data_IF_800164653396
#
_entry.id   IF_800164653396
#
_cell.length_a   1.000
_cell.length_b   1.000
_cell.length_c   1.000
_cell.angle_alpha   90.00
_cell.angle_beta   90.00
_cell.angle_gamma   90.00
#
_symmetry.space_group_name_H-M   'P 1'
#
loop_
_entity.id
_entity.type
_entity.pdbx_description
1 polymer ?
#
# COMPACT_ATOMS: atom_id res chain seq x y z
N UNK A 1 16.71 -35.81 10.14
CA UNK A 1 16.39 -35.31 9.03
C UNK A 1 14.49 -35.15 9.24
N UNK A 2 14.71 -33.88 9.94
CA UNK A 2 13.25 -33.14 10.22
C UNK A 2 12.95 -32.52 9.29
N UNK A 3 11.93 -33.43 8.47
CA UNK A 3 11.20 -32.57 7.16
C UNK A 3 9.75 -32.39 7.57
N UNK A 4 10.34 -30.82 8.09
CA UNK A 4 9.46 -29.37 8.61
C UNK A 4 8.66 -29.43 7.28
N UNK A 5 7.31 -29.54 7.08
CA UNK A 5 6.58 -29.54 5.67
C UNK A 5 6.36 -27.62 5.74
N UNK A 6 6.67 -26.63 5.33
CA UNK A 6 5.33 -25.66 5.44
C UNK A 6 4.06 -26.24 5.10
N UNK A 7 2.94 -25.81 6.13
CA UNK A 7 1.94 -25.97 5.43
C UNK A 7 1.36 -24.70 4.82
N UNK A 8 1.50 -24.93 3.28
CA UNK A 8 0.98 -23.62 2.20
C UNK A 8 -0.13 -23.19 2.84
N UNK A 9 -0.85 -22.78 3.49
CA UNK A 9 -2.51 -22.45 3.72
C UNK A 9 -3.28 -22.59 2.76
N UNK A 10 -4.26 -23.63 2.34
CA UNK A 10 -5.79 -24.18 2.56
C UNK A 10 -5.74 -22.99 0.99
N UNK A 11 -5.50 -22.60 0.02
CA UNK A 11 -5.67 -21.81 -0.87
C UNK A 11 -6.84 -22.79 -2.36
N UNK A 12 -7.96 -22.78 -1.89
CA UNK A 12 -9.29 -23.53 -2.63
C UNK A 12 -8.63 -22.94 -3.97
N UNK A 13 -9.08 -24.31 -4.53
CA UNK A 13 -8.98 -24.14 -6.15
C UNK A 13 -10.00 -22.73 -6.68
N UNK A 14 -9.44 -22.75 -8.01
CA UNK A 14 -10.68 -21.63 -8.48
C UNK A 14 -12.35 -21.61 -8.72
N UNK A 15 -13.30 -20.90 -8.38
CA UNK A 15 -14.34 -21.31 -8.45
C UNK A 15 -14.62 -21.49 -10.07
N UNK A 16 -14.98 -22.84 -10.62
CA UNK A 16 -15.54 -23.24 -11.81
C UNK A 16 -17.05 -22.64 -11.50
N UNK A 17 -17.26 -21.64 -11.38
CA UNK A 17 -18.76 -21.00 -11.69
C UNK A 17 -19.07 -20.31 -12.50
N UNK A 18 -20.17 -19.94 -13.45
CA UNK A 18 -20.09 -18.88 -14.43
C UNK A 18 -20.34 -17.82 -13.93
N UNK A 19 -20.77 -17.40 -12.42
CA UNK A 19 -21.03 -16.14 -11.81
C UNK A 19 -19.73 -15.95 -10.75
N UNK A 20 -18.81 -16.46 -11.13
CA UNK A 20 -17.93 -15.86 -10.53
C UNK A 20 -16.86 -14.68 -10.97
N UNK A 21 -16.80 -14.26 -9.67
CA UNK A 21 -16.41 -12.98 -9.87
C UNK A 21 -14.68 -12.39 -8.93
N UNK A 22 -14.12 -11.73 -9.57
CA UNK A 22 -12.75 -11.55 -9.18
C UNK A 22 -12.71 -10.00 -9.58
N UNK A 23 -11.60 -9.10 -8.08
CA UNK A 23 -10.81 -7.99 -8.44
C UNK A 23 -9.53 -8.64 -8.05
N UNK A 24 -8.68 -7.70 -8.68
CA UNK A 24 -7.22 -7.31 -8.36
C UNK A 24 -6.60 -6.28 -7.55
N UNK A 25 -6.58 -6.19 -6.82
CA UNK A 25 -5.82 -4.75 -6.18
C UNK A 25 -4.30 -4.59 -6.44
N UNK A 26 -3.94 -3.28 -6.36
CA UNK A 26 -2.61 -2.75 -5.62
C UNK A 26 -2.17 -1.54 -5.27
N UNK A 27 -1.29 -1.58 -4.05
CA UNK A 27 -1.23 -0.30 -3.40
C UNK A 27 0.49 -0.61 -3.68
N UNK A 28 0.47 1.02 -3.78
CA UNK A 28 2.11 1.46 -4.01
C UNK A 28 2.49 2.04 -2.38
N UNK A 29 3.14 0.85 -1.57
CA UNK A 29 3.99 1.35 -0.11
C UNK A 29 4.50 2.71 0.06
N UNK A 30 4.89 3.29 -1.17
CA UNK A 30 5.50 3.94 -0.94
C UNK A 30 4.80 5.28 -0.97
N UNK A 31 3.60 5.59 -1.06
CA UNK A 31 2.23 6.68 -1.17
C UNK A 31 1.31 6.24 -0.27
N UNK A 32 0.78 7.43 0.72
CA UNK A 32 -0.30 7.15 1.35
C UNK A 32 -1.65 7.49 0.83
N UNK A 33 -1.74 7.02 -0.04
CA UNK A 33 -2.89 6.74 -1.38
C UNK A 33 -3.47 4.89 -1.52
N UNK A 34 -4.79 5.17 -1.03
CA UNK A 34 -6.19 4.25 -1.03
C UNK A 34 -5.60 3.61 -2.12
N UNK A 35 -5.57 1.55 -2.11
CA UNK A 35 -5.50 0.97 -3.07
C UNK A 35 -6.17 1.06 -4.35
N UNK A 36 -5.93 0.74 -5.58
CA UNK A 36 -6.19 0.97 -6.52
C UNK A 36 -6.77 -0.12 -7.24
N UNK A 37 -7.61 -0.78 -8.44
CA UNK A 37 -8.42 -1.49 -8.74
C UNK A 37 -7.72 -1.52 -10.44
N UNK A 38 -6.88 -2.42 -10.37
CA UNK A 38 -5.83 -2.95 -11.50
C UNK A 38 -6.50 -4.31 -12.64
N UNK A 39 -7.49 -5.07 -11.98
CA UNK A 39 -8.02 -5.62 -12.53
C UNK A 39 -9.68 -5.61 -12.15
N UNK A 40 -10.85 -6.11 -12.97
CA UNK A 40 -11.89 -6.99 -12.55
C UNK A 40 -12.69 -7.83 -13.40
N UNK A 41 -12.77 -8.73 -13.05
CA UNK A 41 -13.77 -9.89 -14.25
C UNK A 41 -14.72 -10.85 -13.70
N UNK A 42 -15.83 -10.83 -14.36
CA UNK A 42 -16.54 -12.27 -14.21
C UNK A 42 -16.62 -13.10 -15.03
N UNK A 43 -17.01 -14.25 -15.00
CA UNK A 43 -16.91 -15.85 -15.35
C UNK A 43 -15.38 -16.05 -15.84
N UNK A 44 -15.12 -16.02 -17.07
CA UNK A 44 -13.74 -16.68 -17.77
C UNK A 44 -12.74 -15.58 -17.44
N UNK A 45 -13.31 -14.13 -17.12
CA UNK A 45 -12.20 -13.11 -17.05
C UNK A 45 -11.76 -13.42 -15.35
N UNK A 46 -12.54 -13.82 -14.85
CA UNK A 46 -12.19 -14.01 -13.24
C UNK A 46 -11.54 -14.82 -13.34
N UNK A 47 -11.68 -16.56 -13.61
CA UNK A 47 -10.97 -17.16 -13.88
C UNK A 47 -9.39 -16.82 -14.34
N UNK A 48 -9.22 -16.34 -15.25
CA UNK A 48 -7.98 -16.32 -15.60
C UNK A 48 -7.12 -15.28 -14.80
N UNK A 49 -8.24 -14.01 -13.62
CA UNK A 49 -7.53 -13.49 -13.01
C UNK A 49 -6.55 -14.31 -11.61
N UNK A 50 -8.02 -15.07 -11.30
CA UNK A 50 -7.20 -15.83 -10.15
C UNK A 50 -6.43 -17.11 -10.36
N UNK A 51 -6.20 -17.51 -11.89
CA UNK A 51 -5.14 -18.17 -12.41
C UNK A 51 -3.22 -18.33 -12.29
N UNK A 52 -4.02 -16.42 -12.84
CA UNK A 52 -1.96 -15.50 -12.61
C UNK A 52 -2.02 -15.29 -10.92
N UNK A 53 -2.82 -15.01 -10.53
CA UNK A 53 -3.13 -14.48 -9.36
C UNK A 53 -2.07 -16.18 -8.44
N UNK A 54 -2.42 -16.75 -8.23
CA UNK A 54 -2.32 -18.39 -7.79
C UNK A 54 -0.38 -18.70 -8.42
N UNK A 55 -0.44 -18.22 -9.52
CA UNK A 55 0.92 -18.80 -10.45
C UNK A 55 2.00 -17.43 -10.19
N UNK A 56 1.47 -16.44 -9.92
CA UNK A 56 2.05 -15.32 -8.71
C UNK A 56 2.43 -15.77 -7.43
N UNK A 57 1.67 -16.53 -6.66
CA UNK A 57 2.06 -16.67 -5.24
C UNK A 57 0.93 -14.96 -4.70
N UNK A 58 0.57 -14.25 -5.29
CA UNK A 58 -0.92 -13.52 -5.06
C UNK A 58 -1.63 -14.37 -4.08
N UNK A 59 -1.68 -13.54 -2.61
CA UNK A 59 -3.02 -14.33 -1.66
C UNK A 59 -4.68 -13.81 -2.65
N UNK A 60 -5.09 -14.70 -2.64
CA UNK A 60 -6.68 -14.77 -2.40
C UNK A 60 -7.43 -14.92 -1.75
N UNK A 61 -8.48 -13.70 -1.49
CA UNK A 61 -9.76 -14.12 -0.21
C UNK A 61 -10.97 -14.01 -0.80
N UNK A 62 -11.71 -15.21 -0.83
CA UNK A 62 -12.80 -15.47 -1.01
C UNK A 62 -14.13 -14.40 -0.09
N UNK A 63 -14.54 -13.29 -0.86
CA UNK A 63 -15.67 -12.58 -0.39
C UNK A 63 -16.43 -11.98 -1.33
N UNK A 64 -17.90 -12.57 -1.19
CA UNK A 64 -18.77 -12.45 -2.04
C UNK A 64 -19.01 -11.08 -2.40
N UNK A 65 -19.53 -10.71 -0.76
CA UNK A 65 -20.00 -8.78 -0.41
C UNK A 65 -18.82 -7.98 -1.39
N UNK A 66 -17.74 -8.40 -0.62
CA UNK A 66 -16.76 -7.76 -1.41
C UNK A 66 -16.59 -7.23 -2.78
N UNK A 67 -16.07 -8.66 -2.95
CA UNK A 67 -16.21 -8.82 -4.81
C UNK A 67 -17.19 -8.18 -5.24
N UNK A 68 -18.51 -8.13 -5.57
CA UNK A 68 -19.62 -7.50 -5.87
C UNK A 68 -19.62 -6.07 -5.87
N UNK A 69 -18.57 -5.47 -4.36
CA UNK A 69 -18.73 -4.12 -3.92
C UNK A 69 -17.65 -3.25 -5.24
N UNK A 70 -16.48 -3.71 -4.92
CA UNK A 70 -15.28 -3.59 -6.08
C UNK A 70 -15.77 -3.67 -7.38
N UNK A 71 -16.16 -4.83 -8.15
CA UNK A 71 -16.90 -5.11 -9.28
C UNK A 71 -17.71 -3.77 -9.99
N UNK A 72 -18.12 -3.24 -9.22
CA UNK A 72 -18.61 -1.74 -9.44
C UNK A 72 -17.80 -0.27 -9.97
N UNK A 73 -16.82 -0.65 -9.37
CA UNK A 73 -15.90 0.53 -9.80
C UNK A 73 -14.92 -0.21 -10.84
N UNK A 74 -14.39 1.05 -11.26
CA UNK A 74 -13.71 0.76 -12.66
C UNK A 74 -12.18 0.83 -12.32
N UNK A 75 -11.65 -0.16 -13.31
CA UNK A 75 -9.98 -0.26 -13.20
C UNK A 75 -9.46 1.30 -13.26
N UNK A 76 -8.30 0.90 -12.54
CA UNK A 76 -7.63 2.24 -12.46
C UNK A 76 -7.88 3.22 -11.29
N UNK A 77 -8.95 3.38 -10.66
CA UNK A 77 -9.51 3.51 -9.69
C UNK A 77 -9.41 3.32 -8.02
N UNK A 78 -9.22 4.53 -7.55
CA UNK A 78 -9.15 3.88 -5.75
C UNK A 78 -10.38 3.03 -5.50
N UNK A 79 -10.18 2.45 -4.38
CA UNK A 79 -11.22 1.64 -3.72
C UNK A 79 -12.07 2.58 -3.14
N UNK A 80 -13.40 2.28 -2.93
CA UNK A 80 -14.81 3.00 -2.63
C UNK A 80 -14.29 3.07 -1.27
N UNK A 81 -14.79 3.79 -0.20
CA UNK A 81 -15.26 4.23 0.84
C UNK A 81 -15.87 3.16 1.61
N UNK A 82 -16.91 2.70 1.17
CA UNK A 82 -17.57 1.44 1.68
C UNK A 82 -16.67 -0.11 1.66
N UNK A 83 -15.65 -0.30 0.86
CA UNK A 83 -14.89 -1.61 1.04
C UNK A 83 -13.69 -1.30 1.66
N UNK A 84 -13.59 0.33 1.98
CA UNK A 84 -11.84 0.72 2.39
C UNK A 84 -11.71 -0.24 3.97
N UNK A 85 -12.67 -0.76 4.60
CA UNK A 85 -12.49 -0.98 6.06
C UNK A 85 -12.05 -2.79 5.82
N UNK A 86 -12.63 -3.32 4.66
CA UNK A 86 -12.67 -4.89 4.55
C UNK A 86 -11.29 -5.04 4.03
N UNK A 87 -10.74 -4.20 3.34
CA UNK A 87 -9.84 -4.08 2.27
C UNK A 87 -8.28 -3.63 3.21
N UNK A 88 -8.64 -2.82 3.80
CA UNK A 88 -7.66 -2.54 4.89
C UNK A 88 -7.54 -3.62 5.88
N UNK A 89 -8.39 -4.22 6.49
CA UNK A 89 -8.19 -5.72 7.17
C UNK A 89 -7.18 -6.83 6.73
N UNK A 90 -7.80 -6.70 5.45
CA UNK A 90 -6.73 -7.80 4.91
C UNK A 90 -5.00 -8.11 4.67
N UNK A 91 -5.36 -6.31 4.12
CA UNK A 91 -3.68 -5.78 3.91
C UNK A 91 -3.22 -5.50 5.71
N UNK A 92 -3.91 -5.43 6.46
CA UNK A 92 -3.24 -5.90 7.81
C UNK A 92 -3.11 -7.06 8.21
N UNK A 93 -3.88 -8.16 8.07
CA UNK A 93 -3.29 -9.46 8.06
C UNK A 93 -2.23 -9.93 7.34
N UNK A 94 -2.38 -9.58 5.75
CA UNK A 94 -1.09 -10.32 5.52
C UNK A 94 0.16 -9.20 5.40
N UNK A 95 0.54 -8.07 6.12
CA UNK A 95 1.53 -7.56 6.54
C UNK A 95 2.06 -8.40 7.75
N UNK A 96 0.93 -8.55 8.65
CA UNK A 96 1.19 -9.33 10.17
C UNK A 96 2.17 -10.90 9.61
N UNK A 97 1.42 -11.18 8.53
CA UNK A 97 1.87 -13.11 8.45
C UNK A 97 3.08 -12.57 7.61
N UNK A 98 3.58 -11.62 6.86
CA UNK A 98 4.64 -11.29 6.42
C UNK A 98 5.61 -10.81 7.48
N UNK A 99 5.30 -10.57 8.02
CA UNK A 99 6.04 -9.71 9.56
C UNK A 99 6.58 -8.17 9.21
N UNK A 100 5.72 -7.56 8.29
CA UNK A 100 5.91 -6.26 8.31
C UNK A 100 5.11 -5.36 8.57
N UNK A 101 5.16 -4.90 10.06
CA UNK A 101 3.96 -4.37 10.33
C UNK A 101 4.49 -2.73 10.09
N UNK A 102 2.93 -2.34 9.98
CA UNK A 102 3.13 -1.36 8.63
C UNK A 102 2.80 0.47 9.85
N UNK A 103 2.82 -0.21 11.27
CA UNK A 103 2.54 0.80 11.93
C UNK A 103 3.88 1.29 12.91
N UNK A 104 5.22 0.62 12.07
CA UNK A 104 6.11 1.72 12.84
C UNK A 104 7.22 2.35 11.47
N UNK A 105 6.31 3.13 10.51
CA UNK A 105 6.55 4.03 9.74
C UNK A 105 6.06 5.05 9.39
N UNK A 106 6.61 6.23 10.49
CA UNK A 106 5.48 7.62 9.78
C UNK A 106 4.32 7.97 10.11
N UNK A 107 4.20 7.98 11.51
CA UNK A 107 3.59 8.54 12.75
C UNK A 107 4.11 9.32 13.71
N UNK A 108 4.85 10.04 13.26
CA UNK A 108 5.98 10.95 14.50
C UNK A 108 5.77 12.40 13.97
N UNK A 109 4.81 12.86 13.58
CA UNK A 109 4.01 14.12 13.29
C UNK A 109 3.39 14.51 14.71
N UNK A 110 3.90 14.19 15.87
CA UNK A 110 3.49 14.87 17.16
C UNK A 110 4.65 14.40 18.21
N UNK A 111 5.63 16.27 18.01
CA UNK A 111 6.74 16.20 18.75
C UNK A 111 6.33 15.56 19.98
N UNK A 112 7.64 15.47 20.61
CA UNK A 112 8.23 16.79 21.22
C UNK A 112 9.97 16.92 21.25
N UNK A 113 9.96 17.47 20.00
CA UNK A 113 11.36 18.06 20.16
C UNK A 113 11.55 19.98 19.80
N UNK A 114 11.58 19.86 21.21
CA UNK A 114 11.29 21.33 21.96
C UNK A 114 12.83 21.94 22.06
N UNK A 115 13.84 21.27 21.45
CA UNK A 115 15.39 21.47 22.27
C UNK A 115 16.31 21.04 20.61
N UNK A 116 16.46 20.73 19.75
CA UNK A 116 17.32 20.58 18.90
C UNK A 116 17.13 21.07 17.75
N UNK A 117 16.00 21.80 16.99
CA UNK A 117 15.31 22.63 15.93
C UNK A 117 16.32 23.90 15.70
N UNK A 118 16.60 24.35 17.06
CA UNK A 118 16.62 26.28 16.90
C UNK A 118 18.13 25.90 16.60
N UNK A 119 19.31 24.77 16.99
CA UNK A 119 20.87 24.80 17.04
C UNK A 119 21.37 24.97 15.09
N UNK A 120 20.58 23.92 14.35
CA UNK A 120 20.92 23.49 13.25
C UNK A 120 20.23 25.27 12.37
N UNK A 121 19.23 25.61 12.64
CA UNK A 121 18.75 26.82 12.07
C UNK A 121 19.78 27.92 12.46
N UNK A 122 20.31 27.85 13.56
CA UNK A 122 20.92 29.42 13.94
C UNK A 122 22.21 29.04 12.99
N UNK A 123 23.37 27.31 13.15
CA UNK A 123 24.37 27.24 12.70
C UNK A 123 24.32 27.51 11.08
N UNK A 124 23.43 27.07 10.26
CA UNK A 124 23.02 27.34 8.90
C UNK A 124 22.86 28.99 8.60
N UNK A 125 22.45 29.54 9.30
CA UNK A 125 22.13 31.25 9.22
C UNK A 125 23.65 32.08 9.04
N UNK A 126 24.30 31.77 10.35
CA UNK A 126 25.71 32.12 10.78
C UNK A 126 26.68 31.86 9.43
N UNK A 127 26.48 30.25 8.96
CA UNK A 127 27.25 30.13 7.65
C UNK A 127 27.23 30.72 6.36
N UNK A 128 26.28 31.58 6.40
CA UNK A 128 25.56 31.95 4.82
C UNK A 128 25.76 33.56 5.26
N UNK A 129 26.36 33.89 6.32
CA UNK A 129 26.31 35.49 6.43
C UNK A 129 28.04 35.72 5.58
N UNK A 130 27.71 36.37 4.28
CA UNK A 130 28.77 36.83 3.75
C UNK A 130 28.46 38.05 2.97
N UNK A 131 29.17 39.23 3.37
CA UNK A 131 29.29 40.27 3.19
C UNK A 131 28.73 40.58 1.67
N UNK A 132 27.71 40.76 0.91
CA UNK A 132 27.50 41.38 -0.01
C UNK A 132 27.83 42.91 -0.05
N UNK A 133 28.49 43.72 0.46
CA UNK A 133 29.38 44.76 -0.64
C UNK A 133 30.80 44.98 -0.94
N UNK A 134 30.86 45.27 -2.22
CA UNK A 134 31.76 45.29 -3.70
C UNK A 134 31.78 45.90 -4.37
N UNK A 135 31.24 47.13 -4.19
CA UNK A 135 31.19 48.09 -5.65
C UNK A 135 31.58 49.24 -5.02
N UNK A 136 32.85 49.79 -5.57
CA UNK A 136 33.50 51.10 -5.30
C UNK A 136 32.70 51.78 -6.65
N UNK A 137 32.86 52.75 -5.69
CA UNK A 137 32.54 54.46 -6.66
C UNK A 137 32.94 55.68 -6.19
N UNK A 138 33.90 56.18 -6.82
CA UNK A 138 34.15 57.63 -7.22
C UNK A 138 33.70 58.55 -5.81
N UNK A 139 35.04 59.58 -5.41
CA UNK A 139 35.76 60.55 -5.80
C UNK A 139 37.08 60.68 -5.27
#
# INVERSE_FOLDING_TARGET
MSSDEPETGNLKPPPETPDALAVALSQERETDHAPKIIAAGCGNVAEQILEIAFSQGIKVREDADLAQLLSMVDTDSEIPTDAFAAVAEILVYLYEVNGENPTETKSEGASPMGARTRELADALAEKWRQPADGAGAME
#
